data_IF_004399091354
#
_entry.id   IF_004399091354
#
_cell.length_a   1.000
_cell.length_b   1.000
_cell.length_c   1.000
_cell.angle_alpha   90.00
_cell.angle_beta   90.00
_cell.angle_gamma   90.00
#
_symmetry.space_group_name_H-M   'P 1'
#
loop_
_entity.id
_entity.type
_entity.pdbx_description
1 polymer ?
#
# COMPACT_ATOMS: atom_id res chain seq x y z
N UNK A 1 21.92 -51.39 -61.53
CA UNK A 1 20.57 -50.27 -62.11
C UNK A 1 20.67 -49.84 -60.42
N UNK A 2 21.48 -49.02 -60.17
CA UNK A 2 21.47 -48.33 -58.84
C UNK A 2 21.20 -47.46 -58.55
N UNK A 3 19.72 -47.05 -57.79
CA UNK A 3 18.88 -45.61 -57.63
C UNK A 3 19.32 -44.92 -56.35
N UNK A 4 19.82 -44.25 -56.08
CA UNK A 4 20.12 -43.19 -55.73
C UNK A 4 19.06 -42.54 -55.08
N UNK A 5 18.46 -42.12 -53.49
CA UNK A 5 17.56 -41.44 -53.05
C UNK A 5 18.21 -40.43 -52.68
N UNK A 6 18.49 -39.44 -53.03
CA UNK A 6 18.93 -38.23 -51.74
C UNK A 6 17.87 -37.84 -51.18
N UNK A 7 17.88 -37.62 -49.87
CA UNK A 7 17.04 -37.03 -48.65
C UNK A 7 17.33 -35.36 -48.05
N UNK A 8 16.37 -34.82 -48.59
CA UNK A 8 17.11 -33.02 -48.39
C UNK A 8 16.26 -33.10 -47.00
N UNK A 9 17.31 -32.77 -45.62
CA UNK A 9 16.88 -32.36 -44.50
C UNK A 9 16.79 -31.18 -44.68
N UNK A 10 15.56 -30.86 -44.38
CA UNK A 10 14.94 -29.48 -44.05
C UNK A 10 15.10 -29.06 -42.60
N UNK A 11 16.24 -28.34 -42.76
CA UNK A 11 16.30 -27.83 -40.90
C UNK A 11 15.59 -26.94 -40.42
N UNK A 12 14.43 -27.21 -39.94
CA UNK A 12 13.80 -25.97 -39.19
C UNK A 12 14.78 -25.65 -38.01
N UNK A 13 15.24 -24.13 -38.79
CA UNK A 13 15.24 -23.27 -37.54
C UNK A 13 14.22 -22.94 -37.02
N UNK A 14 14.16 -23.20 -35.88
CA UNK A 14 13.18 -22.46 -34.79
C UNK A 14 14.40 -21.62 -34.05
N UNK A 15 13.82 -20.33 -34.52
CA UNK A 15 14.44 -18.97 -33.88
C UNK A 15 12.96 -18.54 -33.08
N UNK A 16 14.45 -18.77 -31.64
CA UNK A 16 13.84 -18.74 -30.62
C UNK A 16 13.54 -17.33 -30.44
N UNK A 17 12.23 -16.63 -30.35
CA UNK A 17 12.29 -15.26 -30.21
C UNK A 17 12.64 -15.08 -28.58
N UNK A 18 13.52 -14.78 -28.51
CA UNK A 18 13.95 -14.57 -26.78
C UNK A 18 13.82 -12.62 -27.05
N UNK A 19 12.95 -11.80 -26.54
CA UNK A 19 12.99 -10.66 -26.26
C UNK A 19 14.04 -10.67 -25.92
N UNK A 20 15.20 -9.79 -27.03
CA UNK A 20 15.54 -8.65 -26.89
C UNK A 20 15.45 -7.92 -25.91
N UNK A 21 16.57 -8.04 -24.87
CA UNK A 21 16.50 -7.01 -23.43
C UNK A 21 16.84 -5.42 -23.68
N UNK A 22 15.65 -4.59 -24.18
CA UNK A 22 15.77 -3.77 -24.57
C UNK A 22 16.19 -2.44 -23.11
N UNK A 23 17.00 -1.81 -23.80
CA UNK A 23 17.60 -0.76 -23.09
C UNK A 23 16.72 -0.05 -22.17
N UNK A 24 16.94 0.55 -21.06
CA UNK A 24 16.06 1.55 -20.04
C UNK A 24 15.65 2.68 -21.31
N UNK A 25 14.45 3.12 -21.24
CA UNK A 25 13.71 4.11 -21.69
C UNK A 25 12.72 5.13 -21.44
N UNK A 26 13.09 6.19 -20.86
CA UNK A 26 12.05 7.33 -20.37
C UNK A 26 11.15 8.00 -21.95
N UNK A 27 9.90 7.72 -21.38
CA UNK A 27 9.08 9.22 -22.44
C UNK A 27 8.27 9.84 -21.32
N UNK A 28 8.18 10.91 -21.64
CA UNK A 28 7.47 12.17 -20.75
C UNK A 28 5.68 12.76 -21.86
N UNK A 29 4.81 12.30 -21.41
CA UNK A 29 3.78 12.75 -21.40
C UNK A 29 2.71 13.56 -20.97
N UNK A 30 2.24 14.93 -21.11
CA UNK A 30 2.06 16.17 -20.57
C UNK A 30 0.04 16.09 -21.25
N UNK A 31 -0.67 15.69 -20.47
CA UNK A 31 -1.96 15.95 -20.80
C UNK A 31 -2.53 16.72 -19.76
N UNK A 32 -3.40 17.73 -20.74
CA UNK A 32 -4.30 18.98 -20.05
C UNK A 32 -5.05 18.40 -19.53
N UNK A 33 -5.93 18.18 -18.26
CA UNK A 33 -7.39 17.89 -18.18
C UNK A 33 -8.10 19.44 -16.67
N UNK A 34 -8.93 18.81 -17.53
CA UNK A 34 -10.13 20.22 -16.91
C UNK A 34 -10.24 20.35 -15.55
N UNK A 35 -9.25 21.67 -14.73
CA UNK A 35 -9.56 21.91 -13.67
C UNK A 35 -10.77 22.57 -12.92
N UNK A 36 -10.56 22.31 -11.46
CA UNK A 36 -12.07 22.91 -11.12
C UNK A 36 -12.51 24.61 -11.15
N UNK A 37 -10.72 25.30 -12.19
CA UNK A 37 -11.26 26.66 -12.75
C UNK A 37 -11.12 26.63 -14.30
N UNK A 38 -11.54 26.88 -15.26
CA UNK A 38 -11.56 27.37 -16.40
C UNK A 38 -10.22 28.05 -16.86
N UNK A 39 -10.07 28.52 -16.29
CA UNK A 39 -8.72 30.00 -16.32
C UNK A 39 -7.54 28.91 -16.02
N UNK A 40 -7.06 28.18 -15.12
CA UNK A 40 -5.96 27.20 -14.58
C UNK A 40 -6.10 26.02 -15.24
N UNK A 41 -5.99 25.38 -16.23
CA UNK A 41 -6.29 23.88 -16.83
C UNK A 41 -5.03 22.85 -15.97
N UNK A 42 -5.19 21.67 -15.20
CA UNK A 42 -4.56 20.82 -14.51
C UNK A 42 -3.73 20.32 -15.76
N UNK A 43 -2.49 20.16 -15.36
CA UNK A 43 -1.69 18.77 -16.62
C UNK A 43 -0.86 18.44 -15.54
N UNK A 44 -1.68 17.02 -16.21
CA UNK A 44 -0.81 15.54 -15.67
C UNK A 44 0.36 15.24 -16.57
N UNK A 45 1.07 14.73 -15.69
CA UNK A 45 2.21 14.02 -16.61
C UNK A 45 1.82 12.27 -16.19
N UNK A 46 2.54 11.77 -17.10
CA UNK A 46 2.33 10.30 -17.12
C UNK A 46 3.91 10.35 -17.76
N UNK A 47 4.70 9.65 -16.71
CA UNK A 47 6.50 9.28 -17.28
C UNK A 47 6.45 7.58 -17.22
N UNK A 48 6.67 7.49 -18.86
CA UNK A 48 6.35 5.92 -19.34
C UNK A 48 8.13 5.43 -19.28
N UNK A 49 8.50 4.22 -17.99
CA UNK A 49 9.83 3.98 -18.41
C UNK A 49 10.00 1.93 -18.72
N UNK A 50 9.97 2.29 -19.50
CA UNK A 50 10.70 0.74 -19.89
C UNK A 50 11.97 0.15 -20.00
N UNK A 51 12.12 -1.60 -20.50
CA UNK A 51 13.20 -1.83 -20.49
C UNK A 51 14.10 -2.26 -19.34
N UNK A 52 15.39 -2.25 -19.02
CA UNK A 52 16.26 -2.56 -17.83
C UNK A 52 16.95 -1.52 -17.31
N UNK A 53 16.62 -2.10 -15.93
CA UNK A 53 17.76 -0.60 -15.70
C UNK A 53 19.06 -0.92 -15.32
N UNK A 54 20.07 0.09 -15.41
CA UNK A 54 21.30 -0.15 -15.90
C UNK A 54 21.83 1.24 -15.11
N UNK A 55 22.89 0.70 -14.53
CA UNK A 55 24.35 2.17 -14.31
C UNK A 55 23.88 3.33 -14.98
N UNK A 56 23.16 4.74 -14.15
CA UNK A 56 23.05 5.77 -14.79
C UNK A 56 21.98 6.09 -15.40
N UNK A 57 21.13 5.24 -15.29
CA UNK A 57 20.00 5.73 -15.32
C UNK A 57 19.02 7.06 -14.16
N UNK A 58 19.49 6.60 -13.19
CA UNK A 58 18.65 7.59 -12.27
C UNK A 58 19.11 8.72 -12.15
N UNK A 59 20.70 8.61 -12.86
CA UNK A 59 21.01 10.40 -12.91
C UNK A 59 20.45 11.16 -14.42
N UNK A 60 20.32 10.16 -15.27
CA UNK A 60 19.20 10.65 -16.53
C UNK A 60 17.89 10.77 -15.72
N UNK A 61 17.41 10.20 -15.20
CA UNK A 61 15.87 10.74 -14.54
C UNK A 61 15.88 11.80 -13.54
N UNK A 62 16.51 11.92 -12.65
CA UNK A 62 17.23 13.28 -11.68
C UNK A 62 17.01 13.65 -12.41
N UNK A 63 17.75 14.20 -13.47
CA UNK A 63 17.83 15.66 -14.63
C UNK A 63 16.31 16.14 -15.29
N UNK A 64 15.33 15.05 -15.73
CA UNK A 64 14.61 15.00 -16.21
C UNK A 64 13.52 15.53 -15.14
N UNK A 65 13.37 15.17 -13.83
CA UNK A 65 12.23 15.50 -12.68
C UNK A 65 12.75 16.59 -12.11
N UNK A 66 13.93 17.18 -12.13
CA UNK A 66 14.24 18.39 -11.57
C UNK A 66 13.76 19.50 -12.85
N UNK A 67 14.20 19.16 -13.80
CA UNK A 67 12.90 19.95 -15.40
C UNK A 67 11.45 20.29 -14.70
N UNK A 68 11.37 18.78 -14.77
CA UNK A 68 9.35 19.04 -15.00
C UNK A 68 9.23 19.61 -13.46
N UNK A 69 9.98 19.79 -12.74
CA UNK A 69 9.61 20.24 -11.52
C UNK A 69 9.49 21.53 -11.43
N UNK A 70 10.34 22.31 -12.07
CA UNK A 70 10.92 23.85 -12.22
C UNK A 70 10.09 24.25 -13.07
N UNK A 71 8.97 23.40 -13.62
CA UNK A 71 8.10 23.94 -14.95
C UNK A 71 6.81 23.82 -14.77
N UNK A 72 6.38 23.01 -13.62
CA UNK A 72 4.85 22.62 -13.02
C UNK A 72 4.59 23.11 -11.69
N UNK A 73 3.53 23.82 -11.72
CA UNK A 73 2.50 24.08 -10.84
C UNK A 73 2.27 23.13 -9.84
N UNK A 74 2.74 23.22 -8.70
CA UNK A 74 2.57 22.31 -7.61
C UNK A 74 0.66 22.44 -7.07
N UNK A 75 0.54 21.09 -6.72
CA UNK A 75 -0.84 20.86 -6.09
C UNK A 75 -0.32 19.93 -4.85
N UNK A 76 -1.10 20.97 -3.65
CA UNK A 76 -0.69 20.19 -2.49
C UNK A 76 -1.57 18.58 -2.70
N UNK A 77 -0.87 17.41 -2.25
CA UNK A 77 -1.35 15.86 -1.93
C UNK A 77 -1.45 15.41 -3.42
N UNK A 78 -1.44 15.81 -4.50
CA UNK A 78 -1.20 15.44 -5.97
C UNK A 78 0.31 15.01 -6.08
N UNK A 79 0.43 14.03 -6.85
CA UNK A 79 2.09 13.40 -6.94
C UNK A 79 2.45 14.47 -8.36
N UNK A 80 3.63 14.67 -8.20
CA UNK A 80 4.26 15.71 -9.84
C UNK A 80 3.99 15.13 -11.28
N UNK A 81 4.59 13.73 -11.04
CA UNK A 81 3.63 12.71 -12.56
C UNK A 81 3.19 11.26 -11.41
N UNK A 82 2.62 10.88 -12.85
CA UNK A 82 2.51 9.08 -12.57
C UNK A 82 3.57 8.41 -13.46
N UNK A 83 4.47 7.57 -12.72
CA UNK A 83 5.18 6.94 -12.96
C UNK A 83 4.86 5.50 -13.69
N UNK A 84 4.51 5.52 -15.06
CA UNK A 84 3.88 3.97 -15.62
C UNK A 84 5.60 3.03 -16.13
N UNK A 85 5.52 1.76 -14.81
CA UNK A 85 6.11 1.19 -15.34
C UNK A 85 6.25 -0.16 -16.52
N UNK A 86 7.05 -0.40 -17.02
CA UNK A 86 6.92 -1.73 -17.61
C UNK A 86 8.56 -2.36 -18.02
N UNK A 87 8.95 -3.33 -17.12
CA UNK A 87 10.50 -3.89 -17.07
C UNK A 87 10.57 -5.17 -16.59
N UNK A 88 11.48 -5.75 -16.79
CA UNK A 88 11.52 -7.40 -16.55
C UNK A 88 12.53 -7.25 -15.30
N UNK A 89 13.19 -5.87 -14.72
CA UNK A 89 14.11 -5.36 -13.66
C UNK A 89 15.25 -4.76 -14.26
N UNK A 90 16.58 -5.15 -13.66
CA UNK A 90 17.77 -4.77 -13.91
C UNK A 90 18.76 -4.65 -12.82
N UNK A 91 19.79 -3.46 -12.59
CA UNK A 91 20.77 -3.14 -11.71
C UNK A 91 19.76 -3.11 -10.24
N UNK A 92 19.90 -3.49 -9.16
CA UNK A 92 18.96 -3.31 -8.05
C UNK A 92 19.29 -1.93 -7.67
N UNK A 93 20.78 -1.23 -7.77
CA UNK A 93 21.06 -0.12 -6.43
C UNK A 93 20.55 0.90 -7.36
N UNK A 94 20.47 1.21 -8.89
CA UNK A 94 20.36 2.15 -9.66
C UNK A 94 18.50 2.02 -9.50
N UNK A 95 17.74 1.00 -9.47
CA UNK A 95 16.56 0.65 -9.37
C UNK A 95 16.00 1.01 -8.07
N UNK A 96 16.45 1.06 -6.54
CA UNK A 96 16.45 1.48 -5.52
C UNK A 96 17.05 3.09 -5.51
N UNK A 97 17.89 3.70 -6.37
CA UNK A 97 18.50 5.17 -6.33
C UNK A 97 16.67 5.74 -7.42
N UNK A 98 16.52 5.17 -7.90
CA UNK A 98 14.95 5.41 -8.88
C UNK A 98 13.75 5.72 -8.12
N UNK A 99 13.96 4.37 -7.01
CA UNK A 99 12.56 4.92 -6.21
C UNK A 99 12.71 5.56 -4.73
N UNK A 100 14.10 6.19 -4.83
CA UNK A 100 14.24 7.31 -3.88
C UNK A 100 14.00 8.37 -4.48
N UNK A 101 14.03 8.61 -5.91
CA UNK A 101 13.57 9.62 -6.73
C UNK A 101 12.44 9.93 -6.60
N UNK A 102 11.50 8.86 -7.36
CA UNK A 102 10.24 8.80 -6.93
C UNK A 102 9.54 9.42 -5.69
N UNK A 103 10.02 9.17 -4.67
CA UNK A 103 9.75 10.11 -3.33
C UNK A 103 10.18 11.16 -3.33
N UNK A 104 11.29 11.63 -3.78
CA UNK A 104 11.85 13.10 -3.67
C UNK A 104 11.24 13.84 -4.35
N UNK A 105 10.81 13.30 -5.37
CA UNK A 105 9.89 14.46 -6.41
C UNK A 105 8.77 14.08 -6.42
N UNK A 106 7.81 13.17 -5.21
CA UNK A 106 6.96 12.97 -5.48
C UNK A 106 5.88 12.35 -6.69
N UNK A 107 6.85 11.14 -7.43
CA UNK A 107 6.44 10.72 -8.14
C UNK A 107 5.25 9.44 -7.78
N UNK A 108 4.08 9.52 -8.19
CA UNK A 108 3.09 8.02 -8.08
C UNK A 108 3.91 6.99 -9.03
N UNK A 109 3.70 5.71 -8.95
CA UNK A 109 3.99 4.42 -9.93
C UNK A 109 2.40 3.89 -10.22
N UNK A 110 2.72 3.21 -11.24
CA UNK A 110 1.74 2.80 -11.90
C UNK A 110 1.90 1.61 -12.75
N UNK A 111 1.35 0.44 -12.54
CA UNK A 111 1.71 -0.36 -13.16
C UNK A 111 0.30 -0.81 -14.36
N UNK A 112 0.66 -1.19 -15.53
CA UNK A 112 -0.77 -1.14 -16.73
C UNK A 112 -1.15 -2.58 -16.85
N UNK A 113 -2.60 -3.13 -16.83
CA UNK A 113 -3.25 -3.96 -17.09
C UNK A 113 -2.07 -4.62 -18.78
N UNK A 114 -1.59 -5.39 -18.23
CA UNK A 114 -0.72 -6.37 -19.40
C UNK A 114 0.73 -6.16 -19.17
N UNK A 115 1.36 -5.17 -18.03
CA UNK A 115 2.52 -4.66 -18.17
C UNK A 115 3.22 -5.98 -17.08
N UNK A 116 4.36 -5.77 -16.82
CA UNK A 116 5.26 -6.65 -16.03
C UNK A 116 5.88 -5.23 -15.10
N UNK A 117 6.18 -5.56 -14.23
CA UNK A 117 7.39 -4.54 -13.01
C UNK A 117 7.97 -5.77 -12.39
N UNK A 118 8.95 -6.11 -12.29
CA UNK A 118 9.81 -7.51 -12.00
C UNK A 118 11.41 -7.45 -11.30
N UNK A 119 11.18 -7.70 -10.36
CA UNK A 119 12.86 -7.97 -9.98
C UNK A 119 13.41 -6.29 -9.25
N UNK A 120 14.37 -6.12 -9.42
CA UNK A 120 14.50 -4.47 -9.55
C UNK A 120 13.73 -3.43 -9.77
N UNK A 121 12.46 -3.80 -10.58
CA UNK A 121 11.18 -3.09 -11.14
C UNK A 121 10.46 -2.80 -9.99
N UNK A 122 10.09 -3.93 -9.48
CA UNK A 122 9.30 -3.94 -8.49
C UNK A 122 9.90 -3.51 -7.08
N UNK A 123 11.15 -2.90 -7.02
CA UNK A 123 11.86 -2.36 -5.89
C UNK A 123 11.28 -0.44 -6.44
N UNK A 124 11.78 -0.13 -7.59
CA UNK A 124 11.69 1.30 -8.09
C UNK A 124 10.30 1.67 -7.43
N UNK A 125 8.96 0.38 -7.91
CA UNK A 125 7.90 0.43 -7.58
C UNK A 125 7.18 0.83 -6.70
N UNK A 126 8.05 0.54 -5.55
CA UNK A 126 7.86 0.87 -3.36
C UNK A 126 7.95 2.38 -3.70
N UNK A 127 9.03 3.11 -4.67
CA UNK A 127 9.31 4.70 -4.50
C UNK A 127 7.80 5.76 -4.40
N UNK A 128 6.49 4.94 -5.14
CA UNK A 128 5.94 5.28 -5.29
C UNK A 128 4.98 6.45 -4.07
N UNK A 129 5.33 7.81 -4.61
CA UNK A 129 4.64 8.58 -3.81
C UNK A 129 3.99 9.78 -4.48
N UNK A 130 2.80 10.19 -3.36
CA UNK A 130 1.89 11.68 -3.72
C UNK A 130 2.15 12.43 -3.25
N UNK A 131 2.61 12.38 -1.75
CA UNK A 131 2.78 13.69 -0.71
C UNK A 131 3.73 13.65 -0.34
N UNK A 132 4.43 14.64 0.41
CA UNK A 132 5.62 14.86 1.20
C UNK A 132 5.11 15.53 2.65
N UNK A 133 3.93 15.43 2.92
CA UNK A 133 3.34 16.12 4.39
C UNK A 133 3.61 15.47 5.09
N UNK A 134 4.34 16.22 6.56
CA UNK A 134 4.74 15.45 7.43
C UNK A 134 3.48 14.64 8.41
N UNK A 135 3.48 13.62 9.31
CA UNK A 135 4.54 13.33 9.88
C UNK A 135 5.37 12.13 8.55
N UNK A 136 4.66 11.62 7.41
CA UNK A 136 5.24 10.97 6.76
C UNK A 136 4.53 11.11 5.46
N UNK A 137 5.49 10.61 4.13
CA UNK A 137 5.14 10.85 2.31
C UNK A 137 4.31 9.75 2.55
N UNK A 138 2.85 9.83 1.62
CA UNK A 138 2.08 8.77 1.60
C UNK A 138 2.43 8.32 0.33
N UNK A 139 2.45 6.60 0.15
CA UNK A 139 2.12 6.03 -0.79
C UNK A 139 1.99 5.90 -1.88
N UNK A 140 2.00 6.64 -3.06
CA UNK A 140 0.67 6.02 -4.26
C UNK A 140 1.24 5.12 -5.22
N UNK A 141 0.79 4.12 -5.31
CA UNK A 141 1.35 2.52 -6.06
C UNK A 141 0.48 2.26 -6.41
N UNK A 142 -0.19 2.10 -7.63
CA UNK A 142 -1.42 1.54 -8.10
C UNK A 142 -0.85 0.38 -9.44
N UNK A 143 -1.38 -1.08 -8.79
CA UNK A 143 -1.32 -1.69 -10.38
C UNK A 143 -2.80 -2.05 -10.64
N UNK A 144 -3.13 -2.14 -11.98
CA UNK A 144 -4.19 -2.17 -12.95
C UNK A 144 -4.58 -3.48 -12.76
N UNK A 145 -6.01 -3.75 -12.86
CA UNK A 145 -5.84 -5.35 -12.66
C UNK A 145 -5.31 -6.62 -13.68
N UNK A 146 -4.57 -7.19 -14.05
CA UNK A 146 -4.02 -8.04 -14.82
C UNK A 146 -2.89 -6.96 -15.45
N UNK A 147 -2.21 -6.38 -14.96
CA UNK A 147 -0.83 -5.65 -14.28
C UNK A 147 -0.06 -6.78 -13.56
N UNK A 148 1.21 -7.10 -13.44
CA UNK A 148 2.29 -7.75 -12.46
C UNK A 148 3.62 -6.87 -11.76
N UNK A 149 3.42 -7.13 -10.51
CA UNK A 149 4.20 -6.82 -9.36
C UNK A 149 4.81 -7.69 -9.30
N UNK A 150 6.21 -8.34 -9.30
CA UNK A 150 6.97 -9.18 -8.80
C UNK A 150 8.47 -9.29 -7.96
N UNK A 151 8.98 -9.58 -7.32
CA UNK A 151 9.72 -9.76 -5.85
C UNK A 151 10.49 -11.28 -6.26
N UNK A 152 11.80 -11.00 -6.01
CA UNK A 152 12.65 -11.86 -6.10
C UNK A 152 13.83 -11.78 -5.01
N UNK A 153 14.04 -13.09 -4.55
CA UNK A 153 15.71 -12.44 -3.76
C UNK A 153 16.69 -11.84 -5.18
N UNK A 154 17.73 -11.11 -4.51
CA UNK A 154 18.86 -10.30 -5.47
C UNK A 154 19.80 -11.86 -5.78
N UNK A 155 20.33 -11.83 -6.37
CA UNK A 155 21.46 -12.74 -7.18
C UNK A 155 22.80 -11.44 -7.08
N UNK A 156 23.81 -12.37 -6.73
CA UNK A 156 25.64 -11.76 -6.61
C UNK A 156 25.80 -11.63 -7.99
N UNK A 157 26.55 -11.26 -8.91
CA UNK A 157 27.24 -11.72 -10.42
C UNK A 157 28.64 -12.55 -9.45
N UNK A 158 28.45 -14.15 -9.33
CA UNK A 158 29.39 -14.75 -9.13
C UNK A 158 31.01 -14.61 -10.29
N UNK A 159 30.27 -14.80 -11.27
CA UNK A 159 31.46 -14.01 -12.66
C UNK A 159 32.35 -12.82 -12.40
N UNK A 160 31.98 -11.34 -11.97
CA UNK A 160 31.92 -10.25 -12.12
C UNK A 160 33.14 -10.58 -10.35
N UNK A 161 32.33 -11.27 -9.51
CA UNK A 161 33.57 -11.41 -7.79
C UNK A 161 34.85 -11.94 -8.48
N UNK A 162 34.62 -13.00 -9.21
CA UNK A 162 35.45 -14.41 -9.71
C UNK A 162 37.25 -13.52 -10.20
N UNK A 163 36.14 -12.90 -11.23
CA UNK A 163 37.72 -11.24 -12.07
C UNK A 163 37.61 -10.83 -11.38
N UNK A 164 37.29 -10.02 -10.33
CA UNK A 164 37.83 -9.09 -9.27
C UNK A 164 38.60 -9.44 -8.11
N UNK A 165 38.24 -10.44 -8.23
CA UNK A 165 39.30 -11.71 -6.89
C UNK A 165 40.27 -12.34 -7.38
N UNK A 166 40.47 -12.29 -9.02
CA UNK A 166 41.70 -13.10 -9.79
C UNK A 166 41.25 -14.25 -9.69
N UNK A 167 40.40 -14.82 -9.03
CA UNK A 167 40.18 -16.09 -8.82
C UNK A 167 40.57 -16.76 -7.44
N UNK A 168 41.08 -15.91 -6.84
CA UNK A 168 41.26 -16.37 -5.03
C UNK A 168 39.84 -16.58 -4.81
N UNK A 169 39.45 -17.57 -4.26
CA UNK A 169 38.16 -18.21 -3.88
C UNK A 169 38.04 -17.71 -2.35
N UNK A 170 38.86 -17.73 -1.05
CA UNK A 170 38.59 -16.49 0.03
C UNK A 170 38.57 -15.23 -0.01
N UNK A 171 39.65 -14.37 -0.63
CA UNK A 171 38.60 -13.27 -0.98
C UNK A 171 37.41 -13.08 -1.78
N UNK A 172 36.94 -14.30 -2.93
CA UNK A 172 35.74 -14.53 -3.60
C UNK A 172 34.65 -14.42 -2.74
N UNK A 173 34.76 -15.49 -1.55
CA UNK A 173 33.65 -15.57 -0.43
C UNK A 173 33.41 -14.42 0.52
N UNK A 174 35.02 -13.93 0.79
CA UNK A 174 35.23 -12.13 1.85
C UNK A 174 34.20 -11.20 0.80
N UNK A 175 34.68 -11.05 -0.02
CA UNK A 175 33.80 -10.49 -1.24
C UNK A 175 32.42 -10.18 -1.74
N UNK A 176 31.68 -11.93 -2.00
CA UNK A 176 30.14 -11.78 -1.72
C UNK A 176 29.61 -11.72 -0.37
N UNK A 177 30.38 -12.13 0.88
CA UNK A 177 29.78 -12.07 2.21
C UNK A 177 29.55 -10.36 1.96
N UNK A 178 30.18 -9.25 1.90
CA UNK A 178 30.25 -8.03 1.84
C UNK A 178 29.04 -7.38 1.24
N UNK A 179 29.37 -7.59 -0.27
CA UNK A 179 28.16 -7.45 -1.08
C UNK A 179 26.91 -7.60 -0.76
N UNK A 180 26.65 -9.02 -0.14
CA UNK A 180 25.27 -9.44 0.50
C UNK A 180 24.95 -8.93 1.65
N UNK A 181 25.60 -8.33 2.62
CA UNK A 181 25.39 -7.99 3.68
C UNK A 181 25.06 -6.38 3.23
N UNK A 182 26.02 -5.98 2.74
CA UNK A 182 25.43 -4.64 2.40
C UNK A 182 23.99 -4.16 1.08
N UNK A 183 24.05 -5.28 0.52
CA UNK A 183 22.93 -5.12 -0.58
C UNK A 183 21.39 -5.41 0.68
N UNK A 184 21.26 -6.36 1.61
CA UNK A 184 20.09 -6.81 2.60
C UNK A 184 19.99 -5.73 3.38
N UNK A 185 21.04 -4.96 3.92
CA UNK A 185 21.25 -3.67 4.83
C UNK A 185 20.43 -2.51 4.01
N UNK A 186 20.89 -2.34 2.50
CA UNK A 186 20.06 -1.82 1.47
C UNK A 186 18.90 -1.64 0.84
N UNK A 187 18.54 -2.60 1.18
CA UNK A 187 16.69 -3.04 1.30
C UNK A 187 15.86 -2.91 2.28
N UNK A 188 16.57 -3.35 3.42
CA UNK A 188 15.84 -3.32 4.42
C UNK A 188 15.55 -1.53 5.19
N UNK A 189 16.80 -0.61 5.00
CA UNK A 189 16.63 0.80 5.02
C UNK A 189 15.62 1.42 3.62
N UNK A 190 16.02 0.81 2.79
CA UNK A 190 14.84 1.26 1.71
C UNK A 190 13.09 0.76 2.24
N UNK A 191 12.79 -0.17 2.85
CA UNK A 191 11.43 -0.37 2.62
C UNK A 191 10.82 0.24 3.75
N UNK A 192 11.98 0.28 5.47
CA UNK A 192 11.60 1.08 6.32
C UNK A 192 11.33 2.53 5.40
N UNK A 193 12.37 3.04 4.90
CA UNK A 193 12.23 4.77 4.07
C UNK A 193 11.00 5.00 3.64
N UNK A 194 10.74 3.95 2.93
CA UNK A 194 9.51 3.87 1.99
C UNK A 194 7.97 3.51 3.05
N UNK A 195 7.68 3.19 3.92
CA UNK A 195 6.95 3.32 4.67
C UNK A 195 6.19 1.29 4.42
N UNK A 196 7.49 0.89 3.86
CA UNK A 196 6.66 -0.56 3.42
C UNK A 196 7.33 -1.50 4.74
N UNK A 197 6.79 -2.36 5.21
CA UNK A 197 7.00 -3.74 6.39
C UNK A 197 8.59 -4.00 6.28
N UNK A 198 9.83 -4.15 6.96
CA UNK A 198 10.89 -4.42 6.59
C UNK A 198 10.90 -6.20 7.15
N UNK A 199 9.50 -6.64 7.19
CA UNK A 199 9.81 -8.21 7.23
C UNK A 199 9.57 -8.97 5.88
N UNK A 200 8.73 -7.56 5.12
CA UNK A 200 8.41 -8.38 3.85
C UNK A 200 10.03 -8.44 3.35
N UNK A 201 11.03 -8.08 3.54
CA UNK A 201 12.40 -8.05 2.71
C UNK A 201 12.81 -8.82 3.38
N UNK A 202 13.10 -9.07 4.51
CA UNK A 202 13.28 -10.20 5.30
C UNK A 202 12.95 -11.52 4.83
N UNK A 203 11.57 -11.51 4.79
CA UNK A 203 11.08 -12.73 4.18
C UNK A 203 11.51 -13.04 2.78
N UNK A 204 11.66 -12.01 1.94
CA UNK A 204 12.50 -12.04 0.88
C UNK A 204 13.90 -12.33 0.64
N UNK A 205 14.27 -12.18 1.32
CA UNK A 205 16.01 -12.35 1.43
C UNK A 205 16.53 -13.78 2.03
N UNK A 206 15.30 -14.65 2.61
CA UNK A 206 15.52 -16.06 2.93
C UNK A 206 15.13 -16.98 2.17
N UNK A 207 14.39 -16.27 0.80
CA UNK A 207 13.54 -17.64 -0.32
C UNK A 207 14.71 -17.71 -1.24
N UNK A 208 14.73 -18.80 -2.15
CA UNK A 208 15.61 -18.90 -3.43
C UNK A 208 15.58 -18.01 -3.94
N UNK A 209 16.57 -17.47 -5.05
CA UNK A 209 16.74 -16.40 -5.81
C UNK A 209 15.28 -16.76 -7.11
N UNK A 210 15.08 -17.89 -7.65
CA UNK A 210 13.86 -18.67 -8.36
C UNK A 210 12.65 -18.82 -7.88
N UNK A 211 12.40 -17.97 -6.40
CA UNK A 211 10.89 -18.13 -5.81
C UNK A 211 10.59 -16.13 -5.98
N UNK A 212 9.45 -16.42 -6.39
CA UNK A 212 9.38 -15.38 -6.82
C UNK A 212 7.60 -14.99 -6.22
N UNK A 213 7.51 -13.70 -5.04
CA UNK A 213 6.56 -13.28 -4.72
C UNK A 213 5.89 -12.03 -5.42
N UNK A 214 4.50 -12.17 -5.61
CA UNK A 214 3.74 -11.21 -6.41
C UNK A 214 2.75 -10.47 -5.67
N UNK A 215 2.27 -9.39 -5.97
CA UNK A 215 1.35 -8.42 -5.49
C UNK A 215 0.03 -8.81 -5.85
N UNK A 216 -0.29 -10.27 -5.57
CA UNK A 216 -1.90 -10.77 -6.21
C UNK A 216 -2.95 -11.02 -5.07
N UNK A 217 -2.58 -10.62 -3.86
CA UNK A 217 -3.42 -10.84 -2.55
C UNK A 217 -4.34 -9.57 -2.24
N UNK A 218 -4.96 -9.30 -1.29
CA UNK A 218 -5.44 -8.23 -0.46
C UNK A 218 -4.37 -8.43 0.76
N UNK A 219 -3.48 -9.01 1.05
CA UNK A 219 -2.53 -9.23 1.92
C UNK A 219 -1.30 -8.37 1.71
N UNK A 220 -1.02 -8.58 0.32
CA UNK A 220 -0.09 -8.29 -0.54
C UNK A 220 -0.04 -6.99 -0.73
N UNK A 221 -1.09 -6.64 -1.22
CA UNK A 221 -1.31 -5.13 -1.36
C UNK A 221 -1.13 -3.98 -0.24
N UNK A 222 -1.79 -4.66 0.79
CA UNK A 222 -1.64 -3.80 1.87
C UNK A 222 -0.39 -3.88 2.35
N UNK A 223 0.62 -5.29 2.47
CA UNK A 223 2.22 -5.17 2.82
C UNK A 223 2.61 -4.30 1.91
N UNK A 224 2.92 -3.97 0.87
CA UNK A 224 3.48 -2.95 0.02
C UNK A 224 2.92 -1.30 -0.19
N UNK A 225 1.62 -1.37 0.65
CA UNK A 225 1.27 -0.01 0.25
C UNK A 225 0.20 -0.08 -1.18
N UNK A 226 0.23 -0.47 -1.79
CA UNK A 226 -0.32 -0.75 -3.21
C UNK A 226 -1.76 -0.74 -3.12
N UNK A 227 -2.45 -0.14 -4.41
CA UNK A 227 -3.73 0.31 -4.77
C UNK A 227 -4.02 -0.80 -5.67
N UNK A 228 -5.24 -1.75 -6.23
CA UNK A 228 -5.62 -2.47 -7.17
C UNK A 228 -6.43 -1.25 -8.10
N UNK A 229 -6.72 -1.39 -9.46
CA UNK A 229 -7.42 -0.18 -9.91
C UNK A 229 -7.82 -0.99 -10.90
N UNK A 230 -9.17 -0.77 -11.74
CA UNK A 230 -9.42 -1.15 -12.77
C UNK A 230 -11.31 -1.67 -12.25
N UNK A 231 -12.06 -2.36 -13.64
CA UNK A 231 -13.41 -2.40 -13.11
C UNK A 231 -14.00 -4.06 -12.89
N UNK A 232 -12.68 -5.10 -12.55
CA UNK A 232 -12.49 -6.24 -12.27
C UNK A 232 -12.76 -6.64 -10.88
N UNK A 233 -12.84 -5.54 -9.62
CA UNK A 233 -12.80 -5.83 -8.37
C UNK A 233 -14.17 -6.95 -7.80
N UNK A 234 -13.57 -7.84 -7.68
CA UNK A 234 -14.70 -8.60 -6.81
C UNK A 234 -15.47 -7.35 -5.78
N UNK A 235 -16.78 -7.89 -5.18
CA UNK A 235 -17.83 -7.60 -4.19
C UNK A 235 -17.16 -8.32 -3.01
N UNK A 236 -16.96 -7.52 -1.77
CA UNK A 236 -16.29 -7.12 -0.49
C UNK A 236 -17.98 -7.34 0.07
N UNK A 237 -17.78 -7.72 1.43
CA UNK A 237 -18.49 -7.86 2.35
C UNK A 237 -18.19 -6.79 3.55
N UNK A 238 -19.26 -6.38 4.19
CA UNK A 238 -19.45 -5.80 4.88
C UNK A 238 -19.21 -5.85 6.53
N UNK A 239 -19.21 -6.94 6.51
CA UNK A 239 -18.61 -7.76 7.83
C UNK A 239 -17.22 -7.89 7.94
N UNK A 240 -16.50 -8.56 6.80
CA UNK A 240 -15.36 -8.16 6.14
C UNK A 240 -14.82 -7.37 6.43
N UNK A 241 -15.23 -6.46 5.77
CA UNK A 241 -14.14 -4.87 6.12
C UNK A 241 -14.41 -4.54 7.16
N UNK A 242 -15.61 -4.25 8.04
CA UNK A 242 -15.65 -4.08 9.62
C UNK A 242 -14.20 -4.73 10.49
N UNK A 243 -14.35 -6.14 10.21
CA UNK A 243 -13.22 -6.76 11.51
C UNK A 243 -12.27 -6.97 10.49
N UNK A 244 -11.67 -6.46 9.12
CA UNK A 244 -10.33 -6.00 8.57
C UNK A 244 -10.07 -4.95 9.11
N UNK A 245 -10.87 -3.35 9.12
CA UNK A 245 -10.21 -2.59 9.92
C UNK A 245 -10.09 -2.51 11.15
N UNK A 246 -10.66 -3.53 12.33
CA UNK A 246 -10.59 -3.36 13.37
C UNK A 246 -9.19 -4.46 13.56
N UNK A 247 -8.95 -5.30 13.09
CA UNK A 247 -8.09 -6.19 13.33
C UNK A 247 -6.48 -5.59 12.78
N UNK A 248 -6.80 -4.78 11.54
CA UNK A 248 -5.72 -3.58 11.53
C UNK A 248 -5.34 -2.73 12.70
N UNK A 249 -6.28 -2.15 12.83
CA UNK A 249 -6.70 -1.17 14.00
C UNK A 249 -6.23 -1.62 15.72
N UNK A 250 -6.00 -2.57 15.57
CA UNK A 250 -5.94 -3.59 16.94
C UNK A 250 -4.48 -3.91 16.97
N UNK A 251 -3.62 -3.84 16.01
CA UNK A 251 -2.19 -4.27 15.99
C UNK A 251 -2.21 -5.07 16.46
N UNK A 252 -1.97 -6.34 16.17
CA UNK A 252 -2.55 -7.85 16.63
C UNK A 252 -2.47 -8.68 17.83
N UNK A 253 -3.54 -7.20 18.45
CA UNK A 253 -4.03 -7.47 20.03
C UNK A 253 -5.10 -8.90 19.87
N UNK A 254 -5.36 -9.25 18.76
CA UNK A 254 -6.01 -10.35 18.10
C UNK A 254 -6.85 -10.34 17.24
N UNK A 255 -7.06 -11.38 16.45
CA UNK A 255 -7.54 -11.67 15.48
C UNK A 255 -9.06 -11.73 15.36
N UNK A 256 -9.87 -11.08 15.04
CA UNK A 256 -11.14 -11.09 14.84
C UNK A 256 -12.34 -12.23 13.67
N UNK A 257 -13.03 -13.05 13.96
CA UNK A 257 -13.50 -12.96 12.80
C UNK A 257 -14.60 -12.20 11.67
N UNK A 258 -15.27 -12.40 10.52
CA UNK A 258 -16.01 -11.61 10.48
C UNK A 258 -17.73 -11.92 10.76
N UNK A 259 -17.73 -13.84 11.77
CA UNK A 259 -18.72 -13.63 13.03
C UNK A 259 -19.07 -13.28 13.78
N UNK A 260 -17.70 -12.30 14.58
CA UNK A 260 -17.51 -11.61 15.52
C UNK A 260 -18.08 -10.42 15.02
N UNK A 261 -18.33 -9.78 14.01
CA UNK A 261 -18.80 -8.68 13.27
C UNK A 261 -20.59 -8.13 13.76
N UNK A 262 -21.11 -7.64 14.78
CA UNK A 262 -22.34 -7.48 14.99
C UNK A 262 -22.66 -6.09 14.32
N UNK A 263 -23.75 -6.46 13.34
CA UNK A 263 -24.24 -5.13 12.42
C UNK A 263 -25.09 -4.75 13.63
N UNK A 264 -25.17 -3.19 13.43
CA UNK A 264 -26.04 -2.05 15.03
C UNK A 264 -26.71 -0.94 13.96
N UNK A 265 -27.77 -0.72 14.56
CA UNK A 265 -28.14 0.19 13.54
C UNK A 265 -27.03 1.81 13.84
N UNK A 266 -27.47 2.95 13.11
CA UNK A 266 -26.29 3.74 13.30
C UNK A 266 -26.74 4.74 14.80
N UNK A 267 -27.92 4.77 15.06
CA UNK A 267 -28.42 5.51 16.03
C UNK A 267 -27.73 4.15 17.45
N UNK A 268 -27.92 2.89 17.15
CA UNK A 268 -27.49 1.77 18.43
C UNK A 268 -26.31 2.17 18.91
N UNK A 269 -25.37 2.55 17.36
CA UNK A 269 -23.98 2.81 17.38
C UNK A 269 -23.32 3.88 18.18
N UNK A 270 -24.09 5.02 17.85
CA UNK A 270 -24.67 6.39 18.66
C UNK A 270 -24.59 6.67 20.02
N UNK A 271 -25.68 5.85 20.43
CA UNK A 271 -25.61 5.78 21.96
C UNK A 271 -24.64 4.56 22.55
N UNK A 272 -23.91 3.36 22.07
CA UNK A 272 -23.18 2.76 22.56
C UNK A 272 -22.00 3.37 23.02
N UNK A 273 -21.44 4.37 21.94
CA UNK A 273 -20.03 5.13 21.97
C UNK A 273 -20.97 6.23 23.31
N UNK A 274 -22.00 6.85 22.96
CA UNK A 274 -22.21 7.83 24.16
C UNK A 274 -21.92 7.34 25.91
N UNK A 275 -22.39 6.42 25.82
CA UNK A 275 -22.64 5.21 26.94
C UNK A 275 -20.80 4.96 27.21
N UNK A 276 -20.09 4.98 26.60
CA UNK A 276 -18.40 4.44 26.47
C UNK A 276 -17.72 6.30 26.87
N UNK A 277 -18.82 7.18 26.06
CA UNK A 277 -17.57 8.68 26.89
C UNK A 277 -17.97 8.53 28.59
N UNK A 278 -20.04 8.29 28.84
CA UNK A 278 -20.11 9.04 30.22
C UNK A 278 -19.35 7.73 31.21
N UNK A 279 -19.15 6.87 31.16
CA UNK A 279 -18.37 5.48 31.64
C UNK A 279 -16.82 6.18 31.99
N UNK A 280 -16.13 6.76 30.79
CA UNK A 280 -14.93 7.40 30.90
C UNK A 280 -15.21 8.51 31.61
N UNK A 281 -15.43 9.44 32.15
CA UNK A 281 -15.68 10.45 32.57
C UNK A 281 -16.55 10.58 33.74
N UNK A 282 -17.03 9.34 34.35
CA UNK A 282 -17.36 8.82 35.46
C UNK A 282 -15.75 8.69 36.22
N UNK A 283 -15.69 7.84 35.24
CA UNK A 283 -14.26 7.05 35.60
C UNK A 283 -13.08 8.08 36.26
N UNK A 284 -13.14 8.96 35.33
CA UNK A 284 -11.91 9.96 35.94
C UNK A 284 -12.38 11.09 36.37
N UNK A 285 -14.08 11.10 37.18
CA UNK A 285 -14.54 12.19 37.63
C UNK A 285 -14.18 13.41 37.15
N UNK A 286 -14.46 14.25 36.24
CA UNK A 286 -14.66 14.60 35.31
C UNK A 286 -16.54 15.40 35.59
N UNK A 287 -16.20 16.67 35.86
CA UNK A 287 -17.36 17.22 36.13
C UNK A 287 -17.98 18.13 35.13
N UNK A 288 -18.87 18.68 34.81
CA UNK A 288 -18.97 19.64 33.75
C UNK A 288 -20.72 19.47 33.07
N UNK A 289 -21.02 20.67 32.45
CA UNK A 289 -22.45 20.63 31.78
C UNK A 289 -22.94 19.95 30.97
N UNK A 290 -21.72 19.54 30.11
CA UNK A 290 -21.77 18.32 28.99
C UNK A 290 -21.99 17.43 29.91
N UNK A 291 -21.08 16.45 31.06
CA UNK A 291 -21.59 15.34 31.40
C UNK A 291 -23.25 15.09 31.97
N UNK A 292 -23.26 16.28 32.51
CA UNK A 292 -24.76 16.22 33.67
C UNK A 292 -25.91 16.18 31.90
N UNK A 293 -26.05 16.71 30.91
CA UNK A 293 -26.61 16.23 29.66
C UNK A 293 -26.40 14.94 29.25
N UNK A 294 -25.52 14.60 29.13
CA UNK A 294 -25.48 13.10 28.78
C UNK A 294 -26.09 11.75 29.69
N UNK A 295 -25.76 12.16 30.59
CA UNK A 295 -26.69 11.19 31.73
C UNK A 295 -28.32 11.63 31.11
N UNK A 296 -28.73 12.57 31.05
CA UNK A 296 -30.12 12.44 31.15
C UNK A 296 -30.46 11.97 29.71
N UNK A 297 -29.47 12.19 28.42
CA UNK A 297 -30.00 11.85 27.62
C UNK A 297 -30.18 10.32 27.03
N UNK A 298 -28.75 9.45 27.69
CA UNK A 298 -28.87 8.35 27.90
C UNK A 298 -30.22 7.60 28.51
N UNK A 299 -30.57 8.37 29.40
CA UNK A 299 -31.54 7.81 30.42
C UNK A 299 -32.95 7.65 29.78
N UNK A 300 -33.22 9.24 28.72
CA UNK A 300 -34.10 9.03 28.11
C UNK A 300 -33.98 8.10 26.83
N UNK A 301 -35.67 7.99 26.32
CA UNK A 301 -35.96 7.25 25.17
C UNK A 301 -35.81 8.32 23.83
N UNK A 302 -35.97 9.37 23.89
CA UNK A 302 -35.74 10.48 22.93
C UNK A 302 -34.11 10.44 21.84
N UNK A 303 -35.05 9.93 20.69
CA UNK A 303 -33.64 9.70 20.11
C UNK A 303 -32.70 10.83 19.30
N UNK A 304 -33.48 11.93 19.13
CA UNK A 304 -33.10 13.49 18.71
C UNK A 304 -32.29 14.06 19.48
N UNK A 305 -32.13 13.73 20.88
CA UNK A 305 -31.18 14.12 22.13
C UNK A 305 -29.68 13.45 21.79
N UNK A 306 -30.07 12.12 21.35
CA UNK A 306 -28.91 11.23 20.93
C UNK A 306 -27.65 12.01 20.31
N UNK A 307 -28.17 12.43 18.56
CA UNK A 307 -28.00 13.10 17.47
C UNK A 307 -27.38 14.27 17.84
N UNK A 308 -27.88 15.36 18.69
CA UNK A 308 -27.44 16.73 19.15
C UNK A 308 -26.22 16.12 20.48
N UNK A 309 -26.71 15.66 21.21
CA UNK A 309 -25.45 15.22 22.21
C UNK A 309 -24.13 14.53 21.52
N UNK A 310 -24.38 13.63 20.78
CA UNK A 310 -23.15 13.38 19.65
C UNK A 310 -22.36 14.35 18.59
N UNK A 311 -23.16 15.06 18.20
CA UNK A 311 -22.65 16.11 17.78
C UNK A 311 -21.88 17.46 18.55
N UNK A 312 -22.45 17.78 19.83
CA UNK A 312 -21.97 18.80 20.36
C UNK A 312 -20.48 18.20 20.98
N UNK A 313 -20.82 16.38 21.52
CA UNK A 313 -19.32 16.51 21.84
C UNK A 313 -18.10 16.17 20.99
N UNK A 314 -18.66 16.02 19.74
CA UNK A 314 -17.51 15.55 18.61
C UNK A 314 -17.16 17.18 18.51
N UNK A 315 -17.70 18.87 18.75
CA UNK A 315 -17.42 19.54 18.91
C UNK A 315 -16.82 20.14 19.64
N UNK A 316 -17.13 19.55 20.90
CA UNK A 316 -16.31 19.65 22.28
C UNK A 316 -14.62 18.81 21.75
N UNK A 317 -14.32 18.21 21.00
CA UNK A 317 -13.10 17.71 20.68
C UNK A 317 -12.89 16.21 21.11
N UNK A 318 -14.16 15.74 21.36
CA UNK A 318 -14.23 14.21 21.60
C UNK A 318 -13.87 13.35 20.34
N UNK A 319 -13.74 12.27 20.69
CA UNK A 319 -13.08 11.78 19.16
C UNK A 319 -14.38 10.49 19.19
N UNK A 320 -15.20 11.39 18.03
CA UNK A 320 -16.12 10.18 18.22
C UNK A 320 -16.28 10.03 16.48
N UNK A 321 -16.57 8.96 16.11
CA UNK A 321 -16.54 9.05 14.48
C UNK A 321 -17.74 10.19 13.40
N UNK A 322 -17.99 10.55 12.62
CA UNK A 322 -18.31 11.43 11.85
C UNK A 322 -19.33 11.23 11.03
N UNK A 323 -19.30 9.99 10.72
CA UNK A 323 -20.80 9.43 9.43
C UNK A 323 -20.91 8.10 10.62
N UNK A 324 -22.17 7.81 10.36
CA UNK A 324 -22.83 6.90 10.84
C UNK A 324 -23.97 6.19 9.56
N UNK A 325 -23.30 5.25 8.88
CA UNK A 325 -23.71 4.32 7.79
C UNK A 325 -24.06 2.99 8.15
N UNK A 326 -23.65 1.82 8.03
CA UNK A 326 -23.65 0.55 8.13
C UNK A 326 -22.49 0.61 9.45
N UNK A 327 -23.00 0.22 10.52
CA UNK A 327 -22.03 0.01 11.66
C UNK A 327 -22.31 -1.06 12.53
N UNK A 328 -20.77 -1.48 12.88
CA UNK A 328 -20.52 -2.73 13.52
C UNK A 328 -19.87 -2.99 14.41
N UNK A 329 -20.29 -3.89 15.73
CA UNK A 329 -19.71 -3.84 16.54
C UNK A 329 -18.76 -5.32 16.73
N UNK A 330 -17.24 -4.94 16.72
CA UNK A 330 -16.29 -6.15 16.51
C UNK A 330 -15.64 -6.16 17.96
N UNK A 331 -15.97 -7.65 18.54
CA UNK A 331 -15.37 -7.66 19.66
C UNK A 331 -14.27 -9.19 19.43
N UNK A 332 -13.65 -9.42 20.78
CA UNK A 332 -12.59 -10.53 20.80
C UNK A 332 -11.15 -9.69 20.79
N UNK A 333 -10.86 -8.71 21.10
CA UNK A 333 -9.96 -8.01 21.47
C UNK A 333 -9.09 -8.08 22.71
N UNK A 334 -7.87 -8.10 22.73
CA UNK A 334 -7.19 -8.07 24.37
C UNK A 334 -6.32 -7.37 23.82
N UNK A 335 -5.72 -6.39 25.17
CA UNK A 335 -4.54 -5.54 25.35
C UNK A 335 -4.04 -6.20 26.47
N UNK A 336 -3.28 -7.02 26.69
CA UNK A 336 -2.68 -7.78 28.51
C UNK A 336 -4.07 -8.26 29.27
N UNK A 337 -4.42 -7.85 30.03
CA UNK A 337 -5.69 -8.37 31.12
C UNK A 337 -6.98 -7.28 30.53
N UNK A 338 -6.99 -6.06 29.47
CA UNK A 338 -8.07 -5.22 29.20
C UNK A 338 -8.98 -6.27 27.90
N UNK A 339 -9.67 -6.04 28.40
CA UNK A 339 -10.51 -6.54 27.07
C UNK A 339 -11.34 -5.63 26.10
N UNK A 340 -10.96 -5.21 24.79
CA UNK A 340 -11.67 -4.39 24.05
C UNK A 340 -12.53 -4.65 22.65
N UNK A 341 -13.44 -3.48 22.15
CA UNK A 341 -14.40 -4.06 21.07
C UNK A 341 -14.05 -2.66 20.42
N UNK A 342 -14.07 -3.09 18.88
CA UNK A 342 -13.95 -1.61 18.44
C UNK A 342 -15.42 -1.63 17.04
N UNK A 343 -15.79 -0.43 17.25
CA UNK A 343 -16.74 0.26 16.48
C UNK A 343 -16.39 1.05 15.27
N UNK A 344 -16.87 0.16 14.02
CA UNK A 344 -16.49 0.72 12.79
C UNK A 344 -18.18 1.28 12.14
N UNK A 345 -18.14 2.42 11.60
CA UNK A 345 -19.57 3.12 10.74
C UNK A 345 -18.55 2.95 9.21
N UNK A 346 -19.37 2.43 8.23
CA UNK A 346 -19.00 2.40 6.74
C UNK A 346 -19.89 3.31 6.18
N UNK A 347 -19.36 3.66 5.10
CA UNK A 347 -19.93 4.97 4.29
C UNK A 347 -20.98 3.61 3.36
N UNK A 348 -22.02 3.97 3.07
CA UNK A 348 -23.37 3.38 2.47
C UNK A 348 -22.67 3.28 0.80
N UNK A 349 -22.41 4.44 0.09
CA UNK A 349 -21.68 4.91 -0.75
C UNK A 349 -20.01 4.47 -1.47
N UNK A 350 -19.43 4.77 -0.12
CA UNK A 350 -18.21 5.10 -0.76
C UNK A 350 -17.23 3.66 0.20
N UNK A 351 -16.72 2.77 -0.62
CA UNK A 351 -15.88 2.02 0.87
C UNK A 351 -14.17 2.05 0.84
N UNK A 352 -13.94 3.28 0.34
CA UNK A 352 -12.60 3.93 1.32
C UNK A 352 -13.36 5.38 2.06
N UNK A 353 -14.66 5.62 2.61
CA UNK A 353 -14.83 5.89 3.90
C UNK A 353 -15.11 4.75 4.47
N UNK A 354 -14.67 4.79 6.22
CA UNK A 354 -15.23 4.61 6.81
C UNK A 354 -14.41 5.43 8.60
N UNK A 355 -14.90 5.08 9.15
CA UNK A 355 -14.65 5.67 10.81
C UNK A 355 -14.86 4.67 11.82
N UNK A 356 -13.98 4.73 12.78
CA UNK A 356 -13.73 3.51 13.56
C UNK A 356 -12.93 4.05 14.85
N UNK A 357 -13.39 3.27 16.55
CA UNK A 357 -13.27 3.56 17.47
C UNK A 357 -12.75 2.47 18.40
N UNK A 358 -11.73 2.30 18.79
CA UNK A 358 -11.22 1.19 19.50
C UNK A 358 -11.95 1.75 21.21
N UNK A 359 -12.47 0.55 21.45
CA UNK A 359 -13.08 0.74 23.36
C UNK A 359 -12.40 0.03 24.11
N UNK A 360 -11.52 -0.08 25.27
CA UNK A 360 -11.08 -0.58 26.15
C UNK A 360 -11.98 -0.87 27.14
N UNK A 361 -12.73 -1.67 27.82
CA UNK A 361 -13.41 -1.81 29.29
C UNK A 361 -12.20 -1.38 30.39
N UNK A 362 -12.75 -0.88 30.79
CA UNK A 362 -12.46 0.19 32.15
C UNK A 362 -11.51 0.84 32.16
N UNK A 363 -11.18 1.58 30.04
CA UNK A 363 -10.30 2.60 30.00
C UNK A 363 -10.97 3.69 29.21
N UNK A 364 -11.87 3.24 28.23
CA UNK A 364 -12.88 3.99 27.39
C UNK A 364 -12.31 4.04 26.01
N UNK A 365 -12.56 5.17 25.59
CA UNK A 365 -11.79 5.46 24.21
C UNK A 365 -10.51 5.49 23.89
N UNK A 366 -9.63 4.26 23.16
CA UNK A 366 -8.41 4.41 22.79
C UNK A 366 -8.03 4.57 21.80
N UNK A 367 -6.99 5.07 21.22
CA UNK A 367 -6.26 5.65 19.73
C UNK A 367 -6.06 4.18 19.15
N UNK A 368 -6.09 4.10 18.01
CA UNK A 368 -6.02 3.03 17.04
C UNK A 368 -4.10 2.67 17.14
N UNK A 369 -3.67 1.87 17.44
CA UNK A 369 -2.47 1.08 17.16
C UNK A 369 -1.90 1.79 15.67
N UNK A 370 -2.87 1.20 14.98
CA UNK A 370 -2.24 1.45 13.46
C UNK A 370 -3.40 1.82 12.60
N UNK A 371 -3.36 2.87 12.07
CA UNK A 371 -4.39 3.69 11.10
C UNK A 371 -4.10 3.14 9.46
N UNK A 372 -5.09 2.50 8.95
CA UNK A 372 -5.75 2.41 7.96
C UNK A 372 -4.59 3.18 6.54
N UNK A 373 -4.02 1.97 5.47
CA UNK A 373 -3.09 3.29 4.29
C UNK A 373 -4.36 3.83 3.83
N UNK A 374 -3.74 5.01 4.09
CA UNK A 374 -4.51 6.69 3.41
C UNK A 374 -4.52 6.18 1.83
N UNK A 375 -4.00 5.53 1.06
CA UNK A 375 -4.38 5.14 -0.25
C UNK A 375 -5.55 4.45 -0.37
N UNK A 376 -5.95 3.13 -0.28
CA UNK A 376 -6.59 2.39 -0.35
C UNK A 376 -7.81 1.39 0.71
N UNK A 377 -8.22 2.49 1.54
CA UNK A 377 -8.71 1.65 2.80
C UNK A 377 -9.89 0.87 2.03
N UNK A 378 -10.59 0.32 0.90
CA UNK A 378 -11.42 -0.12 0.08
C UNK A 378 -10.82 -1.54 0.20
N UNK A 379 -9.89 -1.64 0.70
CA UNK A 379 -9.14 -3.23 0.12
C UNK A 379 -9.32 -4.04 1.14
N UNK A 380 -10.11 -3.40 2.69
CA UNK A 380 -10.17 -4.36 3.67
C UNK A 380 -11.37 -4.67 3.71
N UNK A 381 -12.46 -4.35 3.09
CA UNK A 381 -13.67 -5.03 2.43
C UNK A 381 -13.81 -6.46 1.98
N UNK A 382 -12.07 -7.23 1.29
CA UNK A 382 -12.00 -8.42 0.81
C UNK A 382 -11.24 -9.30 2.36
N UNK A 383 -11.26 -10.37 2.06
CA UNK A 383 -10.13 -11.48 2.77
C UNK A 383 -8.84 -11.48 2.80
N UNK A 384 -7.80 -11.34 3.76
CA UNK A 384 -6.37 -11.31 3.30
C UNK A 384 -5.94 -12.34 2.09
N UNK A 385 -6.75 -13.15 2.28
CA UNK A 385 -5.72 -14.22 1.12
C UNK A 385 -6.44 -14.09 -0.06
N UNK A 386 -7.70 -13.24 -0.25
CA UNK A 386 -8.68 -13.08 -1.40
C UNK A 386 -7.47 -12.37 -2.43
N UNK A 387 -7.63 -13.42 -3.70
CA UNK A 387 -6.91 -13.19 -5.46
C UNK A 387 -7.40 -11.58 -5.54
N UNK A 388 -6.62 -11.08 -5.80
CA UNK A 388 -7.41 -9.62 -6.51
C UNK A 388 -7.01 -9.53 -7.34
N UNK A 389 -5.91 -10.05 -8.09
CA UNK A 389 -4.90 -9.72 -9.21
C UNK A 389 -3.80 -10.96 -9.51
N UNK A 390 -4.94 -12.13 -10.21
CA UNK A 390 -4.12 -13.19 -10.46
C UNK A 390 -3.07 -13.42 -11.42
N UNK A 391 -2.28 -14.57 -10.87
CA UNK A 391 -1.19 -14.61 -12.12
C UNK A 391 -1.89 -14.76 -13.35
N UNK A 392 -1.05 -14.25 -14.18
CA UNK A 392 -1.30 -14.70 -15.86
C UNK A 392 -0.63 -16.02 -16.61
#
# INVERSE_FOLDING_TARGET
MSRWLSALAIGFLCWSFLPEARAFNMTLDSKSIPGLSPKAPLVAHALRITGRFEQGDGDKLRVMLAGLKAKTARITGQPLATAELSSSGGDLLESLKVGYLFREFEIATLVRKGDICLSACAMAFLGGTASRQPPAPLPSRTIEIGGQVGFHNFTLDATAIQNETKGDATAGIARGFGLGRAGASALIRYAADLGVDPGFIAQLLVRPPDTWIYIDTTEMFLTVGACPSGSEQPLGRLEQQAVNICNHASGGAGVAEASQARPTTARDAKRYLLEQVQRNVESANVKGPLVGQLAGVLASKDDRLIDSVYSDLRAAGISLPEQVGRSFIVSGYAFGELQAECSVNLSGSDPNKFDFVLIMRGVGLARPFALPPPMCPGLFRYDSQQVLNPKR
#
